data_IF_391054891081
#
_entry.id   IF_391054891081
#
_cell.length_a   1.000
_cell.length_b   1.000
_cell.length_c   1.000
_cell.angle_alpha   90.00
_cell.angle_beta   90.00
_cell.angle_gamma   90.00
#
_symmetry.space_group_name_H-M   'P 1'
#
loop_
_entity.id
_entity.type
_entity.pdbx_description
1 polymer ?
#
# COMPACT_ATOMS: atom_id res chain seq x y z
N UNK A 1 -19.52 11.89 3.99
CA UNK A 1 -18.21 11.84 3.91
C UNK A 1 -18.10 11.66 2.66
N UNK A 2 -17.51 12.07 1.32
CA UNK A 2 -17.93 11.84 0.21
C UNK A 2 -16.19 10.58 -0.35
N UNK A 3 -16.81 9.35 -0.55
CA UNK A 3 -16.19 8.66 -1.21
C UNK A 3 -15.84 9.02 -2.73
N UNK A 4 -14.84 9.24 -3.20
CA UNK A 4 -14.53 9.79 -4.00
C UNK A 4 -13.92 8.34 -5.06
N UNK A 5 -14.76 7.56 -5.97
CA UNK A 5 -14.37 6.31 -6.60
C UNK A 5 -13.63 6.71 -7.42
N UNK A 6 -12.40 6.99 -6.74
CA UNK A 6 -11.26 7.24 -7.74
C UNK A 6 -10.09 5.67 -7.78
N UNK A 7 -10.18 5.70 -9.61
CA UNK A 7 -9.45 4.60 -9.58
C UNK A 7 -7.98 4.95 -10.15
N UNK A 8 -7.15 3.88 -8.99
CA UNK A 8 -5.80 4.70 -8.95
C UNK A 8 -4.95 3.61 -10.12
N UNK A 9 -3.54 4.33 -10.89
CA UNK A 9 -3.04 3.27 -11.35
C UNK A 9 -1.91 2.91 -10.48
N UNK A 10 -0.90 1.69 -11.11
CA UNK A 10 -0.16 1.09 -9.82
C UNK A 10 1.20 2.40 -9.73
N UNK A 11 1.18 2.95 -10.84
CA UNK A 11 2.28 4.43 -10.28
C UNK A 11 1.48 5.11 -9.25
N UNK A 12 0.01 5.35 -9.81
CA UNK A 12 -0.10 6.40 -8.48
C UNK A 12 -0.30 5.60 -6.88
N UNK A 13 -0.71 4.29 -6.77
CA UNK A 13 -0.36 3.66 -5.76
C UNK A 13 0.96 3.60 -4.76
N UNK A 14 1.99 3.97 -6.10
CA UNK A 14 3.50 3.53 -5.63
C UNK A 14 3.73 4.86 -5.05
N UNK A 15 3.32 6.19 -5.44
CA UNK A 15 3.54 7.28 -4.86
C UNK A 15 2.48 7.73 -3.89
N UNK A 16 1.46 7.52 -3.50
CA UNK A 16 0.83 7.00 -2.07
C UNK A 16 1.34 6.54 -0.87
N UNK A 17 2.19 5.11 -1.59
CA UNK A 17 2.49 4.49 -0.53
C UNK A 17 3.84 4.60 -0.26
N UNK A 18 4.60 5.72 -0.92
CA UNK A 18 5.75 5.87 -1.29
C UNK A 18 7.03 4.63 -1.07
N UNK A 19 6.29 3.87 -2.07
CA UNK A 19 7.30 2.89 -2.92
C UNK A 19 7.54 2.61 -3.87
N UNK A 20 8.26 1.84 -4.37
CA UNK A 20 8.94 1.67 -5.61
C UNK A 20 7.82 0.96 -6.30
N UNK A 21 7.23 1.27 -7.86
CA UNK A 21 6.18 1.11 -8.74
C UNK A 21 6.39 -0.83 -8.92
N UNK A 22 7.95 -1.29 -8.69
CA UNK A 22 8.15 -2.95 -8.86
C UNK A 22 7.39 -3.31 -7.55
N UNK A 23 7.51 -2.83 -6.42
CA UNK A 23 6.62 -3.27 -5.34
C UNK A 23 5.01 -3.79 -5.63
N UNK A 24 4.46 -2.40 -5.76
CA UNK A 24 3.15 -2.48 -6.10
C UNK A 24 2.88 -3.20 -7.33
N UNK A 25 3.50 -3.91 -7.59
CA UNK A 25 3.54 -4.90 -8.99
C UNK A 25 3.43 -6.07 -8.72
N UNK A 26 4.32 -6.50 -7.54
CA UNK A 26 4.16 -7.41 -6.25
C UNK A 26 3.77 -8.07 -6.27
N UNK A 27 2.68 -6.79 -4.83
CA UNK A 27 1.91 -7.22 -4.49
C UNK A 27 0.33 -7.06 -5.56
N UNK A 28 0.27 -6.59 -6.72
CA UNK A 28 -0.78 -7.26 -7.44
C UNK A 28 -0.57 -8.56 -8.04
N UNK A 29 0.76 -9.16 -8.27
CA UNK A 29 1.16 -10.64 -8.99
C UNK A 29 0.65 -11.19 -8.23
N UNK A 30 1.17 -10.74 -6.21
CA UNK A 30 1.06 -11.68 -5.83
C UNK A 30 -0.46 -12.28 -5.31
N UNK A 31 -1.77 -11.17 -5.27
CA UNK A 31 -2.95 -10.88 -5.32
C UNK A 31 -3.68 -10.15 -3.93
N UNK A 32 -2.48 -9.80 -3.36
CA UNK A 32 -2.47 -9.06 -1.97
C UNK A 32 -2.87 -7.77 -2.12
N UNK A 33 -2.83 -6.69 -3.72
CA UNK A 33 -3.25 -6.06 -3.98
C UNK A 33 -4.30 -6.35 -4.95
N UNK A 34 -5.73 -5.92 -4.46
CA UNK A 34 -6.94 -6.55 -5.45
C UNK A 34 -6.84 -4.96 -6.55
N UNK A 35 -6.88 -5.24 -7.65
CA UNK A 35 -7.56 -4.39 -8.63
C UNK A 35 -8.07 -5.71 -9.89
N UNK A 36 -8.38 -4.64 -10.98
CA UNK A 36 -8.54 -5.51 -12.37
C UNK A 36 -7.63 -4.81 -13.76
N UNK A 37 -7.41 -5.62 -14.51
CA UNK A 37 -7.33 -5.09 -15.83
C UNK A 37 -7.64 -4.89 -16.57
N UNK A 38 -7.94 -4.02 -17.43
CA UNK A 38 -8.72 -3.42 -18.24
C UNK A 38 -8.96 -4.08 -19.45
N UNK A 39 -9.99 -4.58 -20.05
CA UNK A 39 -9.85 -5.95 -21.16
C UNK A 39 -9.34 -4.74 -22.63
N UNK A 40 -8.51 -5.74 -23.13
CA UNK A 40 -7.79 -5.00 -24.20
C UNK A 40 -6.85 -3.90 -23.98
N UNK A 41 -6.72 -3.36 -22.71
CA UNK A 41 -4.98 -2.82 -22.40
C UNK A 41 -4.16 -3.50 -21.10
N UNK A 42 -2.65 -3.12 -21.24
CA UNK A 42 -2.29 -3.42 -20.17
C UNK A 42 -2.50 -2.99 -18.75
N UNK A 43 -3.41 -1.82 -18.80
CA UNK A 43 -3.34 -1.02 -17.70
C UNK A 43 -3.83 -1.40 -16.54
N UNK A 44 -3.11 -1.79 -15.24
CA UNK A 44 -3.99 -2.35 -14.40
C UNK A 44 -4.68 -1.08 -13.19
N UNK A 45 -5.32 -0.93 -12.83
CA UNK A 45 -6.72 -0.20 -12.02
C UNK A 45 -6.96 -0.68 -10.70
N UNK A 46 -6.49 -0.27 -9.57
CA UNK A 46 -6.68 -0.33 -8.22
C UNK A 46 -8.03 0.68 -7.90
N UNK A 47 -8.70 -0.25 -7.13
CA UNK A 47 -9.94 1.05 -6.94
C UNK A 47 -9.15 1.76 -5.07
N UNK A 48 -9.48 2.74 -4.88
CA UNK A 48 -8.92 3.34 -3.66
C UNK A 48 -9.74 2.42 -2.36
N UNK A 49 -10.87 1.49 -2.17
CA UNK A 49 -11.05 0.99 -1.06
C UNK A 49 -10.55 -0.08 -0.86
N UNK A 50 -9.95 -0.63 -2.17
CA UNK A 50 -8.85 -1.84 -2.08
C UNK A 50 -8.17 -1.55 -1.50
N UNK A 51 -7.12 -0.38 -2.23
CA UNK A 51 -6.21 0.20 -1.85
C UNK A 51 -5.68 0.75 0.40
N UNK A 52 -6.96 0.90 0.62
CA UNK A 52 -7.49 1.23 2.41
C UNK A 52 -7.05 -0.09 2.45
N UNK A 53 -7.99 -0.85 1.75
CA UNK A 53 -7.55 -2.12 3.14
C UNK A 53 -6.81 -3.21 2.72
N UNK A 54 -6.06 -3.10 2.23
CA UNK A 54 -4.39 -3.50 2.16
C UNK A 54 -3.46 -2.77 2.67
N UNK A 55 -3.65 -1.31 2.94
CA UNK A 55 -2.96 -0.73 4.02
C UNK A 55 -3.01 -1.17 5.21
N UNK A 56 -4.25 -1.05 5.45
CA UNK A 56 -4.52 -1.70 6.99
C UNK A 56 -4.25 -2.95 6.95
N UNK A 57 -4.36 -4.10 6.19
CA UNK A 57 -3.98 -5.60 6.22
C UNK A 57 -2.28 -5.56 6.32
N UNK A 58 -1.81 -5.05 5.74
CA UNK A 58 -0.21 -4.92 5.69
C UNK A 58 0.68 -3.97 6.47
N UNK A 59 -0.21 -3.32 7.71
CA UNK A 59 0.43 -2.04 8.24
C UNK A 59 1.18 -1.32 7.22
N UNK A 60 1.30 -1.06 6.11
CA UNK A 60 2.45 -0.01 5.76
C UNK A 60 2.04 0.99 6.22
N UNK A 61 2.76 1.74 6.52
CA UNK A 61 2.80 3.16 6.98
C UNK A 61 2.25 3.80 5.98
N UNK A 62 1.35 4.57 5.91
CA UNK A 62 0.38 5.25 5.46
C UNK A 62 1.67 7.13 6.29
N UNK A 63 2.41 6.82 6.21
CA UNK A 63 3.76 7.76 6.41
C UNK A 63 3.38 9.15 5.69
N UNK A 64 3.53 8.97 4.61
CA UNK A 64 3.18 10.19 3.46
C UNK A 64 1.94 10.89 3.77
N UNK A 65 0.99 9.86 4.47
CA UNK A 65 -0.69 10.65 4.61
C UNK A 65 -0.21 11.15 6.26
N UNK A 66 1.09 10.60 7.12
CA UNK A 66 1.19 11.24 8.40
C UNK A 66 2.63 11.82 8.42
N UNK A 67 2.92 13.20 7.43
CA UNK A 67 3.93 13.64 7.97
C UNK A 67 4.18 14.28 8.66
N UNK A 68 4.46 13.74 10.17
CA UNK A 68 4.08 14.13 11.53
C UNK A 68 4.42 14.01 12.61
N UNK A 69 4.55 12.43 12.22
CA UNK A 69 4.37 11.45 13.77
C UNK A 69 5.86 10.46 13.57
N UNK A 70 7.35 10.76 13.44
CA UNK A 70 8.37 9.91 13.50
C UNK A 70 8.05 8.41 14.42
N UNK A 71 8.09 7.75 14.05
CA UNK A 71 8.08 6.39 14.65
C UNK A 71 9.24 6.00 14.95
N UNK A 72 9.66 5.41 16.22
CA UNK A 72 11.17 5.22 16.50
C UNK A 72 10.56 3.80 16.72
N UNK A 73 11.27 2.61 15.80
CA UNK A 73 10.61 1.03 16.42
C UNK A 73 11.98 0.78 17.34
N UNK A 74 12.14 1.12 18.39
CA UNK A 74 13.09 0.52 19.56
C UNK A 74 12.80 -1.19 19.69
N UNK A 75 14.03 -1.79 18.98
CA UNK A 75 13.83 -3.59 19.17
C UNK A 75 14.96 -3.33 20.49
N UNK A 76 14.76 -3.54 21.77
CA UNK A 76 15.31 -4.08 22.67
C UNK A 76 15.55 -5.40 22.64
N UNK A 77 16.76 -6.25 22.03
CA UNK A 77 17.38 -7.44 22.50
C UNK A 77 17.46 -7.63 24.36
N UNK A 78 16.63 -7.93 24.72
CA UNK A 78 16.57 -8.16 26.14
C UNK A 78 16.03 -10.04 25.85
N UNK A 79 17.66 -10.49 25.86
CA UNK A 79 17.55 -11.74 25.82
C UNK A 79 17.91 -12.39 27.22
N UNK A 80 17.00 -12.40 28.18
CA UNK A 80 16.88 -12.76 29.55
C UNK A 80 16.83 -14.23 29.71
N UNK A 81 17.51 -14.96 30.11
CA UNK A 81 16.96 -16.80 29.89
C UNK A 81 18.45 -17.35 31.35
N UNK A 82 18.28 -17.18 32.67
CA UNK A 82 18.70 -17.98 33.56
C UNK A 82 20.40 -18.83 33.23
#
# INVERSE_FOLDING_TARGET
MQKRKDVLTTGQVAHICNVAPRTVTKWFDSGQLKGYRIPGSRDRRIPTNELIRFMKAHHIPTDALEIGKMRILIIDSDFESA
#
